data_IF_540347611625
#
_entry.id   IF_540347611625
#
_cell.length_a   1.000
_cell.length_b   1.000
_cell.length_c   1.000
_cell.angle_alpha   90.00
_cell.angle_beta   90.00
_cell.angle_gamma   90.00
#
_symmetry.space_group_name_H-M   'P 1'
#
loop_
_entity.id
_entity.type
_entity.pdbx_description
1 polymer ?
#
# COMPACT_ATOMS: atom_id res chain seq x y z
N UNK A 1 45.75 65.36 -19.79
CA UNK A 1 46.00 63.96 -20.05
C UNK A 1 45.62 62.72 -18.72
N UNK A 2 45.82 63.70 -17.33
CA UNK A 2 45.44 62.62 -15.98
C UNK A 2 44.07 62.50 -15.83
N UNK A 3 42.81 63.80 -16.07
CA UNK A 3 41.96 63.29 -15.57
C UNK A 3 41.10 62.29 -16.54
N UNK A 4 41.43 61.93 -17.72
CA UNK A 4 40.89 60.82 -18.48
C UNK A 4 41.61 59.41 -17.95
N UNK A 5 43.01 59.16 -17.50
CA UNK A 5 43.09 57.82 -16.47
C UNK A 5 42.61 57.54 -15.22
N UNK A 6 42.23 58.91 -14.53
CA UNK A 6 41.28 58.83 -13.49
C UNK A 6 40.23 58.25 -13.75
N UNK A 7 39.58 58.82 -15.21
CA UNK A 7 38.14 58.24 -15.29
C UNK A 7 37.64 56.64 -15.37
N UNK A 8 39.10 56.10 -16.34
CA UNK A 8 39.27 54.57 -16.58
C UNK A 8 39.29 54.00 -15.36
N UNK A 9 40.29 54.19 -14.28
CA UNK A 9 41.03 53.57 -13.40
C UNK A 9 39.18 53.44 -12.17
N UNK A 10 38.32 54.66 -12.14
CA UNK A 10 36.72 54.69 -11.69
C UNK A 10 35.64 53.89 -12.15
N UNK A 11 35.91 53.34 -13.82
CA UNK A 11 34.78 52.64 -14.40
C UNK A 11 35.46 51.03 -14.12
N UNK A 12 36.65 50.50 -14.51
CA UNK A 12 37.52 49.28 -14.06
C UNK A 12 37.21 49.09 -12.35
N UNK A 13 36.93 50.02 -10.99
CA UNK A 13 36.42 49.44 -9.90
C UNK A 13 34.98 49.39 -10.01
N UNK A 14 34.49 49.65 -10.75
CA UNK A 14 33.17 49.14 -10.33
C UNK A 14 32.29 47.93 -11.12
N UNK A 15 33.46 47.62 -12.38
CA UNK A 15 33.35 46.36 -13.02
C UNK A 15 33.74 44.92 -12.12
N UNK A 16 34.09 45.11 -10.83
CA UNK A 16 34.71 44.47 -10.19
C UNK A 16 33.72 43.82 -8.65
N UNK A 17 32.12 44.57 -8.53
CA UNK A 17 31.48 44.07 -7.71
C UNK A 17 30.63 43.29 -7.97
N UNK A 18 30.35 42.27 -7.12
CA UNK A 18 29.13 41.42 -7.00
C UNK A 18 28.87 40.11 -8.10
N UNK A 19 30.09 39.15 -8.25
CA UNK A 19 29.49 38.07 -8.13
C UNK A 19 29.04 36.75 -7.29
N UNK A 20 29.00 37.65 -5.58
CA UNK A 20 27.98 37.12 -4.85
C UNK A 20 26.30 37.36 -4.93
N UNK A 21 26.48 38.55 -5.63
CA UNK A 21 24.77 38.91 -5.69
C UNK A 21 23.62 38.21 -6.64
N UNK A 22 24.68 37.37 -7.66
CA UNK A 22 23.58 37.09 -8.75
C UNK A 22 24.16 35.10 -7.86
N UNK A 23 24.30 34.45 -7.07
CA UNK A 23 24.81 33.45 -6.47
C UNK A 23 23.64 33.14 -5.43
N UNK A 24 22.13 33.30 -5.78
CA UNK A 24 20.83 33.28 -5.03
C UNK A 24 20.50 31.73 -5.11
N UNK A 25 20.83 30.80 -4.52
CA UNK A 25 20.34 29.97 -4.59
C UNK A 25 19.38 30.15 -4.42
N UNK A 26 18.13 29.06 -5.10
CA UNK A 26 16.96 28.68 -4.65
C UNK A 26 16.51 28.30 -3.60
N UNK A 27 15.40 28.74 -2.69
CA UNK A 27 15.12 28.42 -1.21
C UNK A 27 15.34 27.25 -0.77
N UNK A 28 14.79 26.37 -2.38
CA UNK A 28 14.60 24.98 -2.53
C UNK A 28 16.16 23.99 -2.05
N UNK A 29 16.89 24.46 -2.92
CA UNK A 29 18.35 24.09 -2.82
C UNK A 29 18.78 24.23 -1.14
N UNK A 30 18.54 25.50 -0.39
CA UNK A 30 19.39 25.59 0.12
C UNK A 30 18.56 25.11 1.72
N UNK A 31 17.37 24.88 1.79
CA UNK A 31 16.49 23.84 2.66
C UNK A 31 17.17 22.69 2.33
N UNK A 32 16.78 21.70 1.22
CA UNK A 32 17.31 20.69 0.59
C UNK A 32 18.87 20.37 1.07
N UNK A 33 19.92 20.99 0.90
CA UNK A 33 21.50 21.08 1.72
C UNK A 33 21.57 20.65 3.27
N UNK A 34 20.28 21.65 3.78
CA UNK A 34 20.75 21.47 4.99
C UNK A 34 19.73 20.26 5.45
N UNK A 35 18.17 19.42 4.88
CA UNK A 35 17.87 18.69 5.34
C UNK A 35 18.78 17.28 5.02
N UNK A 36 19.02 16.87 4.24
CA UNK A 36 20.27 15.74 4.07
C UNK A 36 21.28 15.87 4.45
N UNK A 37 22.12 17.30 5.08
CA UNK A 37 23.60 16.94 5.73
C UNK A 37 23.41 16.40 7.19
N UNK A 38 22.45 15.55 7.56
CA UNK A 38 22.31 15.06 8.88
C UNK A 38 21.95 13.67 8.85
N UNK A 39 21.52 12.67 9.70
CA UNK A 39 20.73 11.27 9.50
C UNK A 39 19.24 11.65 9.87
N UNK A 40 19.34 12.78 11.23
CA UNK A 40 17.80 13.26 11.09
C UNK A 40 17.35 13.56 10.18
N UNK A 41 17.85 14.23 9.26
CA UNK A 41 17.19 15.06 7.87
C UNK A 41 16.62 13.95 7.19
N UNK A 42 17.65 12.97 6.80
CA UNK A 42 17.28 11.50 6.03
C UNK A 42 15.93 11.10 6.76
N UNK A 43 15.68 10.71 7.68
CA UNK A 43 14.98 9.85 8.89
C UNK A 43 13.40 10.75 8.60
N UNK A 44 13.85 12.32 8.71
CA UNK A 44 12.45 13.06 8.30
C UNK A 44 11.99 13.04 7.12
N UNK A 45 12.80 13.08 6.18
CA UNK A 45 12.34 12.56 4.65
C UNK A 45 11.47 11.90 4.39
N UNK A 46 12.32 10.01 5.29
CA UNK A 46 11.59 9.26 4.48
C UNK A 46 9.88 8.81 5.93
N UNK A 47 10.32 9.90 6.72
CA UNK A 47 8.89 9.57 7.97
C UNK A 47 7.92 10.53 6.91
N UNK A 48 7.97 11.55 6.43
CA UNK A 48 7.54 12.57 5.57
C UNK A 48 6.74 11.59 4.38
N UNK A 49 7.35 10.60 3.75
CA UNK A 49 6.50 9.42 2.77
C UNK A 49 5.75 8.74 3.57
N UNK A 50 6.42 8.20 4.72
CA UNK A 50 4.73 7.37 4.92
C UNK A 50 3.67 8.07 5.34
N UNK A 51 3.90 9.66 6.07
CA UNK A 51 3.27 10.44 6.34
C UNK A 51 2.22 10.51 5.37
N UNK A 52 2.95 11.03 4.30
CA UNK A 52 2.28 11.38 2.46
C UNK A 52 1.42 10.04 2.28
N UNK A 53 1.94 9.14 3.21
CA UNK A 53 0.87 7.67 2.42
C UNK A 53 -0.81 7.78 3.29
N UNK A 54 -0.66 8.42 4.54
CA UNK A 54 -1.52 8.48 5.67
C UNK A 54 -2.72 9.81 4.89
N UNK A 55 -3.15 9.54 3.64
CA UNK A 55 -4.09 10.83 2.54
C UNK A 55 -5.31 10.00 2.74
N UNK A 56 -6.33 10.20 2.27
CA UNK A 56 -7.80 9.78 2.00
C UNK A 56 -7.74 9.34 0.70
N UNK A 57 -7.18 10.06 -0.40
CA UNK A 57 -6.86 10.11 -1.72
C UNK A 57 -6.51 8.31 -1.67
N UNK A 58 -5.95 8.00 -0.69
CA UNK A 58 -4.72 6.71 -1.26
C UNK A 58 -5.23 5.58 0.26
N UNK A 59 -4.27 5.44 0.98
CA UNK A 59 -4.53 4.25 1.67
C UNK A 59 -4.98 4.66 2.83
N UNK A 60 -5.73 5.42 3.40
CA UNK A 60 -6.49 5.73 4.46
C UNK A 60 -8.40 6.27 3.74
N UNK A 61 -8.53 5.70 2.38
CA UNK A 61 -9.86 5.72 2.27
C UNK A 61 -9.82 4.68 0.66
N UNK A 62 -8.96 5.21 -0.70
CA UNK A 62 -9.53 5.05 -1.71
C UNK A 62 -9.35 3.77 -2.44
N UNK A 63 -7.66 3.48 -1.88
CA UNK A 63 -7.30 2.44 -2.27
C UNK A 63 -7.42 1.32 -0.94
N UNK A 64 -8.14 1.55 -0.20
CA UNK A 64 -8.60 0.38 0.91
C UNK A 64 -10.04 0.30 1.08
N UNK A 65 -10.83 0.37 1.66
CA UNK A 65 -11.81 0.24 1.70
C UNK A 65 -12.80 1.32 1.46
N UNK A 66 -12.87 2.29 0.57
CA UNK A 66 -13.41 3.33 -0.27
C UNK A 66 -13.40 3.09 -1.94
N UNK A 67 -13.11 3.64 -2.33
CA UNK A 67 -12.70 3.39 -4.14
C UNK A 67 -12.92 2.02 -4.54
N UNK A 68 -11.29 1.22 -3.91
CA UNK A 68 -11.56 -0.18 -3.85
C UNK A 68 -12.39 -1.41 -3.49
N UNK A 69 -12.66 -0.89 -2.51
CA UNK A 69 -14.12 -1.57 -1.75
C UNK A 69 -15.12 -1.57 -2.57
N UNK A 70 -15.43 -0.42 -2.63
CA UNK A 70 -16.75 -0.60 -3.74
C UNK A 70 -16.78 -0.77 -4.75
N UNK A 71 -15.57 -1.24 -5.75
CA UNK A 71 -15.62 -1.96 -6.76
C UNK A 71 -15.27 -3.62 -6.88
N UNK A 72 -14.73 -3.76 -5.63
CA UNK A 72 -14.76 -5.09 -4.94
C UNK A 72 -16.13 -5.59 -4.60
N UNK A 73 -17.05 -4.57 -4.68
CA UNK A 73 -18.36 -4.99 -4.16
C UNK A 73 -18.55 -5.79 -2.81
N UNK A 74 -17.64 -4.97 -1.90
CA UNK A 74 -17.61 -5.01 -0.37
C UNK A 74 -18.79 -4.64 0.63
N UNK A 75 -19.18 -3.82 0.03
CA UNK A 75 -20.43 -3.22 0.70
C UNK A 75 -21.32 -3.11 0.08
N UNK A 76 -22.56 -3.82 0.48
CA UNK A 76 -23.98 -3.20 0.08
C UNK A 76 -24.82 -2.24 0.66
N UNK A 77 -24.48 -1.59 1.47
CA UNK A 77 -25.21 -0.84 2.31
C UNK A 77 -23.99 0.65 1.71
N UNK A 78 -24.22 1.91 1.48
CA UNK A 78 -23.61 2.91 1.48
C UNK A 78 -24.83 4.30 1.13
N UNK A 79 -24.59 5.28 2.04
CA UNK A 79 -25.53 6.37 2.70
C UNK A 79 -24.42 7.48 1.76
N UNK A 80 -23.34 7.14 0.97
CA UNK A 80 -22.89 8.50 -0.13
C UNK A 80 -23.24 8.08 -1.10
N UNK A 81 -23.97 9.22 -1.50
CA UNK A 81 -24.24 9.12 -3.27
C UNK A 81 -22.79 9.49 -4.67
N UNK A 82 -21.88 10.00 -3.73
CA UNK A 82 -20.48 9.73 -4.23
C UNK A 82 -19.70 8.64 -4.90
N UNK A 83 -20.36 7.87 -4.13
CA UNK A 83 -19.72 6.25 -4.56
C UNK A 83 -20.88 5.41 -5.78
N UNK A 84 -22.19 6.37 -6.10
CA UNK A 84 -22.66 5.57 -6.75
C UNK A 84 -22.83 4.71 -8.51
N UNK A 85 -21.85 6.10 -9.10
CA UNK A 85 -21.24 5.68 -10.32
C UNK A 85 -20.17 4.82 -10.25
N UNK A 86 -18.96 4.50 -8.70
CA UNK A 86 -17.94 3.86 -9.16
C UNK A 86 -18.46 2.50 -8.46
N UNK A 87 -19.68 2.37 -7.79
CA UNK A 87 -20.19 1.16 -8.12
C UNK A 87 -20.53 0.21 -9.31
N UNK A 88 -21.12 1.57 -10.17
CA UNK A 88 -21.76 0.38 -11.77
C UNK A 88 -20.06 1.05 -12.47
N UNK A 89 -18.94 1.14 -11.80
CA UNK A 89 -17.46 1.16 -12.87
C UNK A 89 -17.73 2.55 -13.72
N UNK A 90 -18.56 3.13 -13.36
CA UNK A 90 -18.72 4.21 -14.69
C UNK A 90 -17.72 5.65 -14.49
N UNK A 91 -16.31 5.10 -15.03
CA UNK A 91 -14.93 5.89 -14.53
C UNK A 91 -15.02 7.56 -14.98
N UNK A 92 -15.66 7.67 -15.84
CA UNK A 92 -15.86 8.97 -16.51
C UNK A 92 -16.48 9.91 -15.94
N UNK A 93 -17.22 9.84 -14.96
CA UNK A 93 -18.07 10.59 -13.85
C UNK A 93 -17.31 11.27 -13.08
N UNK A 94 -17.47 12.27 -13.16
CA UNK A 94 -16.60 13.54 -12.32
C UNK A 94 -16.39 12.88 -11.13
N UNK A 95 -16.70 12.24 -10.25
CA UNK A 95 -16.17 11.83 -9.12
C UNK A 95 -15.18 10.83 -8.85
N UNK A 96 -15.55 9.45 -9.82
CA UNK A 96 -14.46 8.56 -9.54
C UNK A 96 -13.46 9.02 -10.97
N UNK A 97 -13.33 10.03 -11.61
CA UNK A 97 -12.55 10.81 -12.33
C UNK A 97 -11.38 11.34 -10.84
N UNK A 98 -12.23 11.95 -9.91
CA UNK A 98 -11.36 12.93 -9.01
C UNK A 98 -10.67 11.65 -8.05
N UNK A 99 -11.31 10.64 -8.12
CA UNK A 99 -10.66 9.48 -7.43
C UNK A 99 -9.08 9.18 -8.04
N UNK A 100 -9.12 8.87 -9.45
CA UNK A 100 -8.50 8.24 -10.18
C UNK A 100 -7.09 9.16 -10.56
N UNK A 101 -7.36 10.47 -10.13
CA UNK A 101 -6.50 11.74 -10.56
C UNK A 101 -6.27 11.68 -8.80
N UNK A 102 -6.71 11.64 -8.20
CA UNK A 102 -6.19 11.85 -6.57
C UNK A 102 -4.82 10.60 -6.15
N UNK A 103 -5.12 9.12 -6.71
CA UNK A 103 -4.62 8.00 -6.44
C UNK A 103 -3.10 8.36 -7.26
N UNK A 104 -3.22 9.07 -8.60
CA UNK A 104 -2.03 9.33 -9.61
C UNK A 104 -1.17 10.05 -8.79
N UNK A 105 -1.67 11.49 -8.34
CA UNK A 105 -0.79 12.26 -8.24
C UNK A 105 -0.23 12.19 -6.82
N UNK A 106 -1.29 11.45 -5.58
CA UNK A 106 -0.88 11.64 -4.26
C UNK A 106 0.96 10.43 -4.62
N UNK A 107 0.80 9.26 -5.33
CA UNK A 107 1.35 8.44 -5.37
C UNK A 107 2.89 8.78 -5.69
N UNK A 108 2.28 9.44 -7.36
CA UNK A 108 4.01 9.89 -7.67
C UNK A 108 4.11 11.44 -6.92
N UNK A 109 3.87 12.05 -6.22
CA UNK A 109 4.14 12.88 -5.14
C UNK A 109 5.09 11.83 -4.48
N UNK A 110 4.75 11.09 -3.65
CA UNK A 110 5.35 9.79 -2.37
C UNK A 110 6.62 9.15 -3.23
N UNK A 111 6.63 9.19 -4.55
CA UNK A 111 7.52 8.63 -6.14
C UNK A 111 8.60 9.81 -5.86
N UNK A 112 8.49 10.99 -5.92
CA UNK A 112 8.96 11.79 -6.06
C UNK A 112 9.97 12.19 -5.18
N UNK A 113 9.15 12.24 -3.65
CA UNK A 113 10.16 12.82 -2.24
C UNK A 113 10.86 11.38 -2.50
N UNK A 114 10.85 9.85 -2.60
CA UNK A 114 11.42 8.65 -2.25
C UNK A 114 12.99 8.71 -3.13
N UNK A 115 12.53 9.44 -4.73
CA UNK A 115 13.68 9.57 -5.30
C UNK A 115 14.92 10.82 -5.03
N UNK A 116 13.96 11.68 -4.15
CA UNK A 116 14.63 13.05 -3.97
C UNK A 116 15.81 12.40 -2.66
N UNK A 117 15.02 11.93 -1.89
CA UNK A 117 15.81 11.22 -0.51
C UNK A 117 16.85 9.82 -1.22
N UNK A 118 16.70 9.29 -2.25
CA UNK A 118 17.69 8.35 -3.03
C UNK A 118 19.07 9.09 -3.63
N UNK A 119 18.66 10.19 -4.12
CA UNK A 119 19.81 11.17 -5.06
C UNK A 119 20.89 12.03 -4.07
N UNK A 120 20.29 12.02 -3.12
CA UNK A 120 21.34 12.62 -1.92
C UNK A 120 21.94 12.17 -1.22
N UNK A 121 21.59 9.81 -0.69
CA UNK A 121 21.90 9.11 0.31
C UNK A 121 23.23 8.71 0.20
N UNK A 122 23.85 9.16 -1.23
CA UNK A 122 24.70 8.07 -1.43
C UNK A 122 26.41 9.21 -1.27
N UNK A 123 25.46 10.18 -1.27
CA UNK A 123 26.62 11.72 -1.15
C UNK A 123 27.62 11.82 -0.06
N UNK A 124 26.80 11.23 1.03
CA UNK A 124 28.02 11.06 2.00
C UNK A 124 27.24 10.15 3.22
N UNK A 125 28.05 8.84 2.92
CA UNK A 125 27.47 7.63 3.92
C UNK A 125 27.86 7.47 5.39
N UNK A 126 29.06 8.67 5.56
CA UNK A 126 29.33 8.65 6.98
C UNK A 126 28.70 9.99 7.85
N UNK A 127 27.48 10.23 7.36
CA UNK A 127 26.45 10.80 8.51
C UNK A 127 25.46 10.14 9.54
N UNK A 128 25.90 8.85 8.47
CA UNK A 128 24.77 7.60 9.27
C UNK A 128 25.62 6.83 10.63
N UNK A 129 24.84 6.71 11.23
CA UNK A 129 24.89 5.11 12.43
C UNK A 129 24.96 4.52 12.19
N UNK A 130 25.75 3.21 12.26
CA UNK A 130 26.20 2.02 11.85
C UNK A 130 24.85 1.23 11.55
N UNK A 131 24.67 0.72 10.53
CA UNK A 131 23.56 -0.28 9.49
C UNK A 131 21.98 1.28 9.23
N UNK A 132 21.78 2.00 10.18
CA UNK A 132 20.56 3.14 9.81
C UNK A 132 20.91 3.78 7.91
N UNK A 133 22.32 3.56 7.43
CA UNK A 133 22.52 3.66 5.56
C UNK A 133 21.37 2.77 5.41
N UNK A 134 21.45 1.91 5.64
CA UNK A 134 20.76 0.59 5.02
C UNK A 134 19.52 0.61 4.86
N UNK A 135 19.24 0.67 6.38
CA UNK A 135 17.73 0.69 6.33
C UNK A 135 17.31 1.62 5.77
N UNK A 136 17.63 3.29 6.25
CA UNK A 136 16.80 3.90 5.47
C UNK A 136 17.05 4.10 3.71
N UNK A 137 17.74 3.79 3.39
CA UNK A 137 17.97 3.24 2.04
C UNK A 137 17.16 2.41 1.43
N UNK A 138 17.41 0.94 1.86
CA UNK A 138 16.76 0.17 1.82
C UNK A 138 14.90 0.82 1.69
N UNK A 139 14.87 1.21 3.14
CA UNK A 139 13.27 1.59 2.96
C UNK A 139 12.25 2.36 1.59
N UNK A 140 13.38 3.37 1.44
CA UNK A 140 13.33 4.16 0.53
C UNK A 140 13.26 3.39 -0.89
N UNK A 141 13.69 2.82 -1.19
CA UNK A 141 13.62 2.27 -2.34
C UNK A 141 12.60 1.21 -2.25
N UNK A 142 12.13 0.56 -1.09
CA UNK A 142 10.65 -0.11 -0.81
C UNK A 142 9.62 0.62 -1.22
N UNK A 143 9.54 1.91 -0.85
CA UNK A 143 8.65 2.51 -0.96
C UNK A 143 8.51 3.39 -2.60
N UNK A 144 9.14 3.11 -3.10
CA UNK A 144 9.41 3.32 -4.19
C UNK A 144 8.83 2.05 -5.28
N UNK A 145 9.27 1.48 -5.11
CA UNK A 145 8.60 -0.12 -5.41
C UNK A 145 7.28 -0.27 -5.13
N UNK A 146 6.86 -0.23 -4.12
CA UNK A 146 5.43 -0.07 -3.44
C UNK A 146 4.37 0.54 -4.54
N UNK A 147 4.59 2.41 -3.90
CA UNK A 147 4.15 3.12 -5.02
C UNK A 147 3.81 2.66 -6.37
N UNK A 148 5.17 2.38 -7.00
CA UNK A 148 4.93 2.16 -8.56
C UNK A 148 4.00 0.85 -8.92
N UNK A 149 4.35 -0.25 -7.76
CA UNK A 149 3.42 -1.26 -8.18
C UNK A 149 1.61 -1.25 -7.80
N UNK A 150 1.07 -0.41 -7.04
CA UNK A 150 0.19 0.19 -6.70
C UNK A 150 -0.67 0.80 -8.03
N UNK A 151 0.11 1.86 -8.37
CA UNK A 151 -0.37 2.62 -9.70
C UNK A 151 -0.17 1.86 -11.17
N UNK A 152 0.95 0.58 -10.77
CA UNK A 152 0.56 -0.42 -11.89
C UNK A 152 -0.47 -1.49 -11.50
N UNK A 153 -0.86 -1.66 -10.73
CA UNK A 153 -2.54 -2.44 -10.58
C UNK A 153 -3.25 -1.94 -10.69
N UNK A 154 -3.07 -0.39 -10.35
CA UNK A 154 -4.35 0.90 -11.01
C UNK A 154 -4.65 0.72 -12.55
N UNK A 155 -3.72 1.28 -13.04
CA UNK A 155 -3.38 1.96 -14.36
C UNK A 155 -2.82 1.41 -15.50
N UNK A 156 -2.41 0.09 -15.08
CA UNK A 156 -1.62 -1.20 -16.28
C UNK A 156 -3.21 -2.49 -16.62
N UNK A 157 -3.21 -2.87 -17.37
CA UNK A 157 -3.79 -4.18 -17.63
C UNK A 157 -2.85 -5.28 -16.88
N UNK A 158 -3.79 -6.49 -16.47
CA UNK A 158 -3.59 -7.61 -15.82
C UNK A 158 -2.39 -8.33 -16.70
N UNK A 159 -1.45 -8.57 -16.38
CA UNK A 159 -0.20 -9.12 -16.60
C UNK A 159 -0.42 -10.26 -17.53
N UNK A 160 -1.42 -11.11 -16.45
CA UNK A 160 -1.97 -12.14 -17.42
C UNK A 160 -2.31 -12.19 -18.71
N UNK A 161 -3.50 -11.03 -18.87
CA UNK A 161 -4.52 -10.20 -20.03
C UNK A 161 -3.13 -10.19 -21.27
N UNK A 162 -2.57 -8.80 -21.02
CA UNK A 162 -1.03 -8.46 -21.79
C UNK A 162 -0.34 -8.01 -20.98
N UNK A 163 1.06 -8.66 -21.00
CA UNK A 163 2.36 -7.87 -19.93
C UNK A 163 2.76 -7.12 -21.17
N UNK A 164 2.74 -6.99 -22.35
CA UNK A 164 3.55 -5.75 -23.44
C UNK A 164 2.64 -4.43 -23.49
N UNK A 165 1.23 -4.53 -22.81
CA UNK A 165 0.69 -3.25 -22.74
C UNK A 165 1.27 -2.36 -22.50
N UNK A 166 1.05 -0.69 -22.96
CA UNK A 166 1.76 0.40 -22.15
C UNK A 166 1.07 0.43 -20.84
N UNK A 167 1.63 1.02 -19.79
CA UNK A 167 1.13 1.16 -18.50
C UNK A 167 1.38 2.24 -17.73
N UNK A 168 2.56 2.53 -17.10
CA UNK A 168 2.49 3.45 -16.37
C UNK A 168 4.30 4.18 -16.93
N UNK A 169 5.21 5.39 -16.21
CA UNK A 169 6.02 5.65 -16.12
C UNK A 169 6.76 5.06 -14.84
N UNK A 170 8.19 4.29 -15.06
CA UNK A 170 8.81 4.42 -13.44
C UNK A 170 9.76 5.54 -13.68
N UNK A 171 9.25 5.78 -12.83
CA UNK A 171 10.24 7.52 -11.90
C UNK A 171 11.11 7.09 -10.99
N UNK A 172 12.71 7.41 -11.53
CA UNK A 172 13.82 6.67 -10.43
C UNK A 172 14.82 7.99 -10.27
N UNK A 173 14.17 9.22 -10.98
CA UNK A 173 15.11 10.95 -10.75
C UNK A 173 13.88 11.50 -10.40
N UNK A 174 14.22 12.98 -10.00
CA UNK A 174 13.79 14.26 -10.24
C UNK A 174 14.01 14.70 -11.93
N UNK A 175 13.03 14.36 -12.44
CA UNK A 175 13.44 15.46 -14.27
C UNK A 175 12.11 16.20 -14.27
N UNK A 176 12.43 17.62 -14.96
CA UNK A 176 11.15 18.40 -15.40
C UNK A 176 10.54 17.26 -17.03
N UNK A 177 11.54 16.51 -17.36
CA UNK A 177 11.06 15.88 -18.81
C UNK A 177 9.99 14.52 -18.74
N UNK A 178 9.41 14.69 -19.74
CA UNK A 178 8.17 13.52 -19.34
C UNK A 178 9.17 11.94 -19.13
N UNK A 179 8.69 11.20 -18.33
CA UNK A 179 9.30 9.82 -18.43
C UNK A 179 8.71 9.08 -19.03
N UNK A 180 9.49 8.51 -19.97
CA UNK A 180 8.67 7.28 -20.55
C UNK A 180 7.78 6.01 -20.09
N UNK A 181 6.63 5.86 -20.79
CA UNK A 181 5.81 5.16 -20.89
C UNK A 181 6.10 3.38 -21.00
N UNK A 182 6.47 2.80 -19.44
CA UNK A 182 7.32 1.22 -19.55
C UNK A 182 5.55 0.13 -19.97
N UNK A 183 5.77 -0.82 -20.58
CA UNK A 183 5.14 -1.49 -20.53
C UNK A 183 4.76 -2.46 -19.05
N UNK A 184 3.66 -3.32 -19.05
CA UNK A 184 3.51 -4.05 -17.27
C UNK A 184 4.61 -4.72 -17.70
N UNK A 185 5.01 -5.87 -18.20
CA UNK A 185 6.32 -6.05 -17.74
C UNK A 185 7.24 -5.92 -17.37
N UNK A 186 7.91 -4.82 -17.87
CA UNK A 186 8.70 -3.79 -17.79
C UNK A 186 8.99 -2.61 -16.41
N UNK A 187 7.73 -2.92 -15.78
CA UNK A 187 7.07 -1.59 -14.62
C UNK A 187 7.52 -3.31 -13.66
N UNK A 188 6.91 -4.39 -13.81
CA UNK A 188 6.98 -5.15 -13.14
C UNK A 188 8.70 -5.88 -12.63
N UNK A 189 9.22 -5.22 -13.64
CA UNK A 189 10.65 -5.99 -13.10
C UNK A 189 11.76 -4.97 -12.49
N UNK A 190 11.38 -3.43 -13.05
CA UNK A 190 11.88 -2.08 -12.14
C UNK A 190 11.58 -2.45 -10.69
N UNK A 191 10.31 -2.28 -10.25
CA UNK A 191 9.76 -3.13 -8.89
C UNK A 191 10.08 -4.28 -8.74
N UNK A 192 10.54 -5.33 -9.19
CA UNK A 192 11.07 -6.28 -8.30
C UNK A 192 12.98 -6.04 -8.76
N UNK A 193 13.48 -4.95 -9.29
CA UNK A 193 14.91 -4.68 -9.04
C UNK A 193 15.09 -3.58 -7.65
N UNK A 194 14.11 -2.60 -7.58
CA UNK A 194 13.77 -1.94 -6.49
C UNK A 194 13.92 -2.86 -5.02
N UNK A 195 13.00 -4.01 -5.27
CA UNK A 195 12.81 -4.75 -4.16
C UNK A 195 13.86 -5.52 -3.38
N UNK A 196 14.87 -5.73 -4.79
CA UNK A 196 16.10 -7.00 -4.62
C UNK A 196 16.82 -6.38 -4.13
N UNK A 197 17.43 -4.72 -4.44
CA UNK A 197 18.44 -3.92 -4.23
C UNK A 197 17.98 -3.58 -2.45
N UNK A 198 16.46 -3.25 -2.28
CA UNK A 198 16.01 -3.02 -0.67
C UNK A 198 16.33 -4.17 0.57
N UNK A 199 16.06 -5.40 -0.22
CA UNK A 199 16.37 -6.83 0.61
C UNK A 199 17.79 -6.69 0.50
N UNK A 200 18.58 -6.74 -0.24
CA UNK A 200 19.83 -6.91 0.36
C UNK A 200 20.37 -6.00 1.26
N UNK A 201 20.05 -4.66 1.14
CA UNK A 201 20.06 -3.57 2.37
C UNK A 201 19.85 -4.15 3.56
N UNK A 202 18.59 -4.60 3.85
CA UNK A 202 17.94 -4.68 4.81
C UNK A 202 18.34 -6.15 5.82
N UNK A 203 18.64 -6.89 4.89
CA UNK A 203 18.67 -8.42 4.82
C UNK A 203 19.83 -8.38 6.76
N UNK A 204 20.95 -7.91 6.40
CA UNK A 204 22.16 -7.57 7.26
C UNK A 204 21.71 -6.64 8.79
N UNK A 205 21.01 -5.41 8.57
CA UNK A 205 20.68 -4.48 8.86
C UNK A 205 19.69 -3.97 9.57
N UNK A 206 18.45 -4.68 8.91
CA UNK A 206 16.63 -4.65 10.03
C UNK A 206 16.85 -5.57 10.83
N UNK A 207 16.75 -4.75 12.42
CA UNK A 207 16.75 -5.14 13.76
C UNK A 207 15.60 -6.49 13.68
N UNK A 208 14.31 -6.39 12.42
CA UNK A 208 13.30 -7.47 12.74
C UNK A 208 14.27 -8.93 12.12
N UNK A 209 15.17 -8.90 11.61
CA UNK A 209 16.44 -9.81 10.62
C UNK A 209 17.33 -10.07 12.08
N UNK A 210 18.08 -9.17 12.23
CA UNK A 210 18.86 -9.46 13.16
C UNK A 210 18.85 -9.66 14.96
N UNK A 211 17.67 -9.44 14.95
CA UNK A 211 17.41 -9.26 16.72
C UNK A 211 18.02 -8.42 17.57
N UNK A 212 18.47 -7.28 16.96
CA UNK A 212 19.26 -6.70 17.80
C UNK A 212 18.11 -5.71 18.65
N UNK A 213 18.13 -5.87 19.75
CA UNK A 213 17.63 -5.02 20.97
C UNK A 213 17.25 -3.27 20.67
N UNK A 214 16.32 -2.93 20.52
CA UNK A 214 16.31 -1.38 20.02
C UNK A 214 15.22 -1.01 21.14
N UNK A 215 15.79 0.45 22.03
CA UNK A 215 15.04 0.70 22.82
C UNK A 215 14.84 2.49 22.70
N UNK A 216 14.22 2.90 23.21
CA UNK A 216 13.62 4.15 22.97
C UNK A 216 14.40 5.16 23.18
N UNK A 217 15.50 4.87 23.96
CA UNK A 217 17.06 5.39 24.44
C UNK A 217 17.83 5.60 23.01
N UNK A 218 17.33 4.41 22.54
CA UNK A 218 18.61 4.39 21.03
C UNK A 218 17.75 4.72 20.11
N UNK A 219 18.66 6.16 19.17
CA UNK A 219 18.23 7.02 18.43
C UNK A 219 16.66 7.01 18.19
N UNK A 220 16.06 7.70 19.32
CA UNK A 220 15.34 8.54 19.86
C UNK A 220 14.01 7.22 19.16
N UNK A 221 13.88 5.73 19.51
CA UNK A 221 13.67 4.81 19.01
C UNK A 221 13.14 4.80 17.44
N UNK A 222 13.86 5.25 17.02
CA UNK A 222 13.75 5.24 15.29
C UNK A 222 13.46 3.51 14.47
N UNK A 223 14.21 2.56 15.02
CA UNK A 223 13.92 1.42 14.49
C UNK A 223 13.44 0.42 15.60
N UNK A 224 12.46 1.06 16.44
CA UNK A 224 11.26 0.56 17.07
C UNK A 224 9.80 0.68 16.16
N UNK A 225 8.81 -0.66 16.67
CA UNK A 225 7.98 -0.52 15.78
C UNK A 225 8.18 -0.92 14.07
N UNK A 226 9.07 -2.13 13.84
CA UNK A 226 9.17 -2.34 12.52
C UNK A 226 8.26 -2.73 11.62
N UNK A 227 7.08 -3.40 12.09
CA UNK A 227 5.53 -2.97 11.41
C UNK A 227 5.22 -1.74 10.68
N UNK A 228 5.92 -1.05 10.87
CA UNK A 228 5.09 0.55 10.79
C UNK A 228 5.96 1.01 9.48
N UNK A 229 6.97 0.02 8.97
CA UNK A 229 8.33 0.10 7.91
C UNK A 229 8.15 -0.77 7.12
N UNK A 230 8.72 -0.46 5.79
CA UNK A 230 9.09 -1.35 4.91
C UNK A 230 9.87 -2.18 5.13
N UNK A 231 10.34 -2.70 6.25
CA UNK A 231 11.11 -3.96 6.75
C UNK A 231 11.16 -4.94 5.80
N UNK A 232 12.42 -5.64 6.18
CA UNK A 232 12.87 -6.72 5.61
C UNK A 232 11.66 -7.92 5.14
N UNK A 233 10.82 -8.49 5.79
CA UNK A 233 9.87 -9.18 5.99
C UNK A 233 8.54 -8.24 5.11
N UNK A 234 8.58 -7.29 5.42
CA UNK A 234 7.23 -6.46 4.44
C UNK A 234 7.59 -6.28 2.94
N UNK A 235 9.36 -6.33 2.42
CA UNK A 235 9.59 -6.29 1.37
C UNK A 235 9.68 -7.80 0.90
N UNK A 236 9.66 -8.92 1.80
CA UNK A 236 9.57 -10.12 0.95
C UNK A 236 8.35 -10.39 0.83
N UNK A 237 7.29 -10.01 1.62
CA UNK A 237 5.97 -10.53 1.14
C UNK A 237 5.24 -9.16 0.35
N UNK A 238 5.66 -8.04 0.03
CA UNK A 238 5.98 -7.36 -1.37
C UNK A 238 6.46 -8.26 -2.51
N UNK A 239 7.44 -8.68 -2.60
CA UNK A 239 7.92 -9.67 -3.27
C UNK A 239 7.22 -10.71 -3.98
N UNK A 240 6.34 -11.24 -2.73
CA UNK A 240 5.05 -12.45 -2.84
C UNK A 240 3.96 -11.59 -4.15
N UNK A 241 3.87 -10.68 -3.60
CA UNK A 241 2.88 -9.86 -4.37
C UNK A 241 2.92 -9.73 -5.20
N UNK A 242 4.11 -8.64 -6.03
CA UNK A 242 4.49 -8.32 -7.17
C UNK A 242 4.58 -9.81 -8.24
N UNK A 243 5.35 -10.74 -7.45
CA UNK A 243 6.00 -12.15 -8.05
C UNK A 243 4.51 -12.91 -8.93
N UNK A 244 3.35 -12.83 -7.67
CA UNK A 244 1.95 -13.72 -7.97
C UNK A 244 1.52 -12.60 -9.23
N UNK A 245 1.39 -11.21 -9.28
CA UNK A 245 0.69 -10.43 -10.34
C UNK A 245 1.86 -10.71 -11.42
N UNK A 246 3.25 -10.92 -11.37
CA UNK A 246 3.46 -10.90 -12.69
C UNK A 246 3.83 -12.39 -13.21
N UNK A 247 2.83 -13.45 -12.90
CA UNK A 247 3.09 -15.17 -13.16
C UNK A 247 4.38 -15.59 -12.59
N UNK A 248 5.25 -15.07 -11.28
CA UNK A 248 6.47 -15.67 -11.25
C UNK A 248 6.13 -16.60 -10.10
N UNK A 249 5.14 -17.70 -10.02
CA UNK A 249 4.72 -18.51 -9.17
C UNK A 249 5.45 -19.29 -7.88
N UNK A 250 7.12 -19.48 -8.24
CA UNK A 250 8.22 -20.48 -7.70
C UNK A 250 8.32 -19.17 -6.92
N UNK A 251 8.81 -17.86 -7.19
CA UNK A 251 9.60 -16.96 -7.02
C UNK A 251 8.69 -16.37 -5.42
N UNK A 252 7.08 -16.06 -6.09
CA UNK A 252 6.10 -15.31 -4.81
C UNK A 252 5.76 -16.75 -3.82
N UNK A 253 5.74 -18.18 -4.10
CA UNK A 253 5.95 -19.06 -2.86
C UNK A 253 7.27 -18.90 -2.20
N UNK A 254 8.28 -18.83 -2.70
CA UNK A 254 9.80 -18.58 -1.99
C UNK A 254 9.49 -17.29 -1.16
N UNK A 255 9.32 -15.96 -1.49
CA UNK A 255 9.01 -15.11 -0.61
C UNK A 255 8.02 -15.34 0.36
N UNK A 256 6.73 -15.65 0.44
CA UNK A 256 5.85 -16.18 0.94
C UNK A 256 6.32 -16.80 1.87
N UNK A 257 7.02 -18.06 1.77
CA UNK A 257 7.57 -18.92 2.30
C UNK A 257 8.65 -18.60 3.64
N UNK A 258 9.28 -17.53 3.12
CA UNK A 258 10.33 -16.83 3.79
C UNK A 258 9.95 -15.91 4.77
N UNK A 259 8.56 -15.49 4.63
CA UNK A 259 7.75 -14.40 5.81
C UNK A 259 7.00 -15.64 7.07
N UNK A 260 6.98 -16.70 6.60
CA UNK A 260 6.05 -17.68 6.98
C UNK A 260 6.66 -18.20 8.20
N UNK A 261 7.63 -18.94 7.76
CA UNK A 261 8.94 -19.57 8.56
C UNK A 261 9.82 -18.61 9.00
N UNK A 262 9.86 -17.32 9.19
CA UNK A 262 10.50 -16.13 9.72
C UNK A 262 10.01 -16.35 11.36
N UNK A 263 8.91 -16.95 11.97
CA UNK A 263 8.35 -16.78 13.03
C UNK A 263 7.96 -15.59 13.80
N UNK A 264 8.54 -14.67 12.98
CA UNK A 264 8.49 -13.45 13.47
C UNK A 264 6.92 -12.72 13.87
N UNK A 265 6.07 -13.03 12.98
CA UNK A 265 4.63 -12.74 13.09
C UNK A 265 4.07 -14.08 13.09
N UNK A 266 2.67 -13.79 14.06
CA UNK A 266 2.10 -15.04 14.57
C UNK A 266 0.54 -14.48 14.58
N UNK A 267 -0.29 -15.09 14.62
CA UNK A 267 -1.33 -15.33 14.72
C UNK A 267 -2.14 -14.28 15.89
N UNK A 268 -3.43 -13.55 15.81
CA UNK A 268 -3.15 -12.49 16.71
C UNK A 268 -4.32 -13.26 17.43
N UNK A 269 -4.28 -13.25 18.90
CA UNK A 269 -4.55 -13.55 19.77
C UNK A 269 -6.05 -13.33 19.83
N UNK A 270 -7.04 -14.32 20.02
CA UNK A 270 -7.84 -14.51 20.14
C UNK A 270 -8.42 -14.01 21.71
N UNK A 271 -7.92 -13.96 23.01
CA UNK A 271 -8.25 -13.03 24.09
C UNK A 271 -8.13 -11.61 23.85
N UNK A 272 -7.21 -10.82 23.01
CA UNK A 272 -7.21 -9.68 22.38
C UNK A 272 -8.33 -9.01 21.36
N UNK A 273 -8.94 -9.79 20.86
CA UNK A 273 -9.85 -9.46 19.85
C UNK A 273 -11.17 -9.71 20.80
N UNK A 274 -11.33 -10.49 21.99
CA UNK A 274 -12.69 -10.97 22.62
C UNK A 274 -12.96 -9.72 23.32
N UNK A 275 -11.62 -9.30 23.74
CA UNK A 275 -11.51 -7.60 24.64
C UNK A 275 -11.72 -6.44 23.81
N UNK A 276 -11.67 -6.79 22.74
CA UNK A 276 -11.62 -5.48 21.78
C UNK A 276 -10.39 -4.59 21.64
N UNK A 277 -8.84 -5.28 22.01
CA UNK A 277 -8.31 -4.39 22.12
C UNK A 277 -7.38 -4.53 20.33
N UNK A 278 -7.21 -5.49 20.13
CA UNK A 278 -6.72 -5.36 18.76
C UNK A 278 -7.86 -6.20 17.54
N UNK A 279 -8.41 -4.71 16.74
CA UNK A 279 -9.14 -5.09 15.87
C UNK A 279 -8.40 -5.69 14.62
N UNK A 280 -7.63 -4.74 14.41
CA UNK A 280 -6.88 -4.25 13.36
C UNK A 280 -5.91 -5.66 12.73
N UNK A 281 -5.68 -6.82 13.96
CA UNK A 281 -4.86 -7.87 13.83
C UNK A 281 -3.38 -7.71 13.76
N UNK A 282 -3.11 -6.76 14.76
CA UNK A 282 -1.50 -6.01 14.92
C UNK A 282 -0.59 -7.18 14.94
N UNK A 283 -0.73 -8.12 15.47
CA UNK A 283 0.30 -9.45 15.67
C UNK A 283 0.47 -9.73 14.04
N UNK A 284 -0.26 -9.56 13.28
CA UNK A 284 -0.28 -10.21 11.61
C UNK A 284 0.44 -8.91 10.86
N UNK A 285 0.41 -7.89 11.22
CA UNK A 285 1.05 -6.50 10.54
C UNK A 285 2.35 -6.95 10.03
N UNK A 286 3.06 -7.27 8.42
CA UNK A 286 4.31 -6.87 7.79
C UNK A 286 4.29 -5.59 7.87
N UNK A 287 3.37 -5.06 7.23
CA UNK A 287 3.11 -3.46 7.01
C UNK A 287 2.20 -2.71 6.84
N UNK A 288 1.78 -1.58 8.11
CA UNK A 288 1.10 -0.97 8.23
C UNK A 288 0.83 0.38 8.39
N UNK A 289 0.32 1.30 7.92
CA UNK A 289 0.66 2.87 8.65
C UNK A 289 0.23 3.24 9.91
N UNK A 290 0.92 4.21 10.14
CA UNK A 290 0.46 4.80 11.91
C UNK A 290 -0.73 5.51 11.36
N UNK A 291 -1.74 5.96 11.36
CA UNK A 291 -2.73 7.12 11.24
C UNK A 291 -3.26 7.16 13.05
N UNK A 292 -3.19 8.52 13.56
CA UNK A 292 -3.15 8.99 14.60
C UNK A 292 -4.96 9.27 14.63
N UNK A 293 -5.37 9.64 13.59
CA UNK A 293 -6.95 10.31 13.46
C UNK A 293 -7.32 8.77 12.62
N UNK A 294 -7.23 7.65 13.31
CA UNK A 294 -7.51 6.62 12.52
C UNK A 294 -9.34 6.14 13.00
N UNK A 295 -9.54 6.56 14.52
CA UNK A 295 -10.88 6.63 14.84
C UNK A 295 -11.46 7.84 14.29
N UNK A 296 -11.58 8.62 14.63
CA UNK A 296 -12.04 9.88 14.38
C UNK A 296 -12.72 9.94 12.73
N UNK A 297 -11.36 9.91 11.27
CA UNK A 297 -11.22 10.40 10.34
C UNK A 297 -11.64 9.32 9.58
N UNK A 298 -11.68 7.69 10.23
CA UNK A 298 -12.04 6.58 9.09
C UNK A 298 -13.38 5.75 9.83
N UNK A 299 -13.10 5.47 11.29
CA UNK A 299 -14.05 4.50 12.05
C UNK A 299 -15.33 5.25 12.45
N UNK A 300 -15.21 6.59 12.95
CA UNK A 300 -16.76 6.71 12.94
C UNK A 300 -16.89 7.78 11.96
N UNK A 301 -16.23 8.40 10.69
CA UNK A 301 -16.82 8.54 9.61
C UNK A 301 -17.82 7.67 8.61
N UNK A 302 -16.74 6.43 8.50
CA UNK A 302 -17.29 5.19 7.38
C UNK A 302 -17.65 4.29 8.01
N UNK A 303 -17.94 4.00 9.41
CA UNK A 303 -18.57 2.46 9.83
C UNK A 303 -18.97 3.01 10.69
N UNK A 304 -19.72 4.25 11.40
CA UNK A 304 -21.04 4.27 12.17
C UNK A 304 -22.21 4.85 11.74
N UNK A 305 -23.13 4.38 12.48
CA UNK A 305 -24.85 4.66 12.02
C UNK A 305 -25.06 5.81 11.95
N UNK A 306 -24.16 6.85 12.57
CA UNK A 306 -24.26 8.50 12.72
C UNK A 306 -23.83 9.42 11.91
N UNK A 307 -23.15 8.36 10.96
CA UNK A 307 -22.31 9.10 10.04
C UNK A 307 -23.86 8.88 8.53
N UNK A 308 -23.31 10.20 7.68
CA UNK A 308 -24.13 9.96 6.77
C UNK A 308 -23.17 9.90 5.45
N UNK A 309 -22.00 9.35 5.46
CA UNK A 309 -21.18 8.78 4.70
C UNK A 309 -20.46 7.14 4.67
N UNK A 310 -21.22 6.33 5.92
CA UNK A 310 -21.06 4.91 6.07
C UNK A 310 -21.41 3.91 5.19
N UNK A 311 -19.69 3.25 5.55
CA UNK A 311 -20.34 1.76 4.51
C UNK A 311 -20.78 0.55 5.56
N UNK A 312 -21.43 -0.02 4.88
CA UNK A 312 -22.21 -1.24 5.42
C UNK A 312 -22.34 -2.73 4.84
N UNK A 313 -22.10 -3.61 4.96
CA UNK A 313 -22.54 -4.61 4.97
C UNK A 313 -24.25 -5.27 5.49
N UNK A 314 -25.48 -5.53 4.77
CA UNK A 314 -26.01 -5.86 5.38
C UNK A 314 -26.23 -7.38 6.13
N UNK A 315 -26.91 -7.76 7.05
CA UNK A 315 -26.88 -9.23 8.19
C UNK A 315 -26.89 -10.52 7.24
N UNK A 316 -27.39 -10.47 6.08
CA UNK A 316 -28.22 -11.79 5.36
C UNK A 316 -26.54 -11.45 4.29
N UNK A 317 -25.90 -10.50 4.12
CA UNK A 317 -24.92 -10.46 3.13
C UNK A 317 -23.48 -11.00 3.57
N UNK A 318 -23.72 -10.30 5.02
CA UNK A 318 -22.83 -10.84 5.68
C UNK A 318 -22.44 -12.05 5.66
N UNK A 319 -23.31 -13.02 6.38
CA UNK A 319 -23.50 -14.32 6.80
C UNK A 319 -23.19 -14.95 5.12
N UNK A 320 -23.82 -14.57 4.31
CA UNK A 320 -23.19 -15.49 2.65
C UNK A 320 -21.96 -14.80 2.85
N UNK A 321 -21.28 -13.79 2.99
CA UNK A 321 -19.56 -13.95 2.84
C UNK A 321 -18.96 -15.04 4.05
N UNK A 322 -19.68 -15.30 4.88
CA UNK A 322 -18.76 -16.21 5.89
C UNK A 322 -19.53 -17.44 5.95
N UNK A 323 -20.01 -18.02 4.60
CA UNK A 323 -21.22 -19.48 4.47
C UNK A 323 -22.00 -19.48 5.67
N UNK A 324 -22.44 -18.64 6.40
CA UNK A 324 -23.39 -18.75 7.92
C UNK A 324 -22.60 -19.34 8.82
N UNK A 325 -20.99 -19.22 8.67
CA UNK A 325 -20.04 -19.63 9.57
C UNK A 325 -19.72 -18.82 10.76
N UNK A 326 -21.07 -18.46 11.89
CA UNK A 326 -21.03 -17.27 12.75
C UNK A 326 -19.89 -17.32 13.64
N UNK A 327 -19.46 -18.71 13.91
CA UNK A 327 -17.91 -18.71 15.05
C UNK A 327 -16.94 -18.56 14.67
N UNK A 328 -16.57 -17.76 12.86
CA UNK A 328 -15.61 -17.04 12.59
C UNK A 328 -15.46 -15.73 13.59
N UNK A 329 -13.87 -16.26 14.04
CA UNK A 329 -13.75 -14.55 15.07
C UNK A 329 -14.05 -13.62 13.90
N UNK A 330 -13.54 -13.58 12.65
CA UNK A 330 -13.56 -12.13 11.90
C UNK A 330 -15.16 -11.60 11.56
N UNK A 331 -16.22 -12.85 11.74
CA UNK A 331 -17.61 -12.51 11.81
C UNK A 331 -18.12 -11.71 12.70
N UNK A 332 -17.63 -12.68 13.89
CA UNK A 332 -18.24 -12.43 15.26
C UNK A 332 -17.08 -11.18 16.30
N UNK A 333 -16.21 -11.15 15.98
CA UNK A 333 -15.06 -9.51 16.50
C UNK A 333 -14.77 -8.32 15.36
N UNK A 334 -14.85 -8.29 14.36
CA UNK A 334 -14.63 -7.37 13.09
C UNK A 334 -16.20 -6.22 12.87
N UNK A 335 -17.29 -7.04 13.12
CA UNK A 335 -18.56 -5.90 12.78
C UNK A 335 -19.53 -6.21 13.96
N UNK A 336 -19.57 -4.85 13.87
CA UNK A 336 -20.82 -3.98 15.02
C UNK A 336 -22.20 -4.05 14.10
N UNK A 337 -23.32 -4.60 14.68
CA UNK A 337 -24.70 -4.28 14.53
C UNK A 337 -25.28 -2.28 14.43
N UNK A 338 -25.48 -2.33 13.61
CA UNK A 338 -26.51 -1.15 13.64
C UNK A 338 -27.12 -0.66 14.47
N UNK A 339 -27.48 0.17 14.88
CA UNK A 339 -28.74 0.78 15.80
C UNK A 339 -30.55 0.69 15.38
N UNK A 340 -31.55 0.96 15.83
CA UNK A 340 -32.69 0.46 15.79
C UNK A 340 -32.86 0.84 14.53
N UNK A 341 -32.67 2.03 13.69
CA UNK A 341 -33.17 2.40 12.43
C UNK A 341 -31.98 1.78 11.15
N UNK A 342 -31.36 1.42 11.54
CA UNK A 342 -30.29 0.31 10.70
C UNK A 342 -29.54 -0.85 11.75
N UNK A 343 -30.60 -1.62 11.76
CA UNK A 343 -30.69 -2.98 12.84
C UNK A 343 -29.17 -4.00 11.61
N UNK A 344 -30.26 -4.01 10.41
CA UNK A 344 -29.77 -4.71 9.41
C UNK A 344 -28.06 -4.53 9.43
N UNK A 345 -27.78 -3.52 9.36
CA UNK A 345 -26.45 -3.07 9.03
C UNK A 345 -25.48 -3.81 9.88
N UNK A 346 -24.04 -4.15 9.22
CA UNK A 346 -23.15 -4.60 10.16
C UNK A 346 -21.96 -3.51 9.41
N UNK A 347 -21.34 -2.70 10.79
CA UNK A 347 -20.19 -1.91 10.55
C UNK A 347 -18.87 -2.30 10.66
N UNK A 348 -17.97 -2.66 9.67
CA UNK A 348 -16.61 -2.94 9.77
C UNK A 348 -15.64 -2.22 11.27
N UNK A 349 -15.60 -2.74 12.39
CA UNK A 349 -14.43 -2.10 13.60
C UNK A 349 -13.10 -2.73 13.14
N UNK A 350 -12.47 -3.19 12.29
CA UNK A 350 -11.30 -3.02 11.97
C UNK A 350 -10.28 -1.94 12.45
N UNK A 351 -10.96 -0.95 11.95
CA UNK A 351 -10.33 0.60 12.12
C UNK A 351 -10.91 1.00 13.93
N UNK A 352 -11.98 0.74 14.65
CA UNK A 352 -11.86 1.03 15.46
C UNK A 352 -11.59 0.87 16.67
N UNK A 353 -10.85 1.71 17.77
CA UNK A 353 -10.13 1.54 18.61
C UNK A 353 -10.76 1.70 20.22
N UNK A 354 -11.47 0.89 20.48
CA UNK A 354 -12.55 1.04 21.50
C UNK A 354 -11.84 1.27 22.60
N UNK A 355 -10.33 0.39 22.95
CA UNK A 355 -10.34 0.60 24.20
C UNK A 355 -9.12 1.56 24.63
N UNK A 356 -8.48 1.56 23.78
CA UNK A 356 -6.80 2.92 23.67
C UNK A 356 -6.40 2.40 25.13
N UNK A 357 -5.74 1.27 24.69
CA UNK A 357 -4.89 0.72 26.07
C UNK A 357 -3.29 0.12 26.13
N UNK A 358 -3.44 0.01 24.50
CA UNK A 358 -1.86 -0.41 24.10
C UNK A 358 -1.98 0.31 23.19
N UNK A 359 -0.61 1.31 22.92
CA UNK A 359 0.08 1.98 21.83
C UNK A 359 0.20 1.08 20.64
N UNK A 360 0.36 -0.24 20.68
CA UNK A 360 0.83 -1.31 20.04
C UNK A 360 -0.59 -1.86 18.84
N UNK A 361 -1.63 -1.84 19.71
CA UNK A 361 -2.52 -1.61 18.66
C UNK A 361 -3.46 -0.65 18.19
N UNK A 362 -3.11 0.73 18.60
CA UNK A 362 -3.47 1.24 18.20
C UNK A 362 -3.26 2.13 16.91
N UNK A 363 -3.55 3.04 16.21
CA UNK A 363 -3.89 3.36 15.17
C UNK A 363 -3.02 3.00 13.65
N UNK A 364 -3.28 1.86 13.77
CA UNK A 364 -2.85 0.94 12.72
C UNK A 364 -3.98 0.60 11.67
N UNK A 365 -3.36 1.25 10.41
CA UNK A 365 -3.79 0.94 8.80
C UNK A 365 -3.29 0.17 8.23
N UNK A 366 -3.80 -1.40 8.21
CA UNK A 366 -2.68 -2.47 7.58
C UNK A 366 -2.90 -2.31 6.07
N UNK A 367 -1.46 -2.62 5.23
CA UNK A 367 -1.41 -2.73 4.06
C UNK A 367 -1.06 -3.89 3.26
N UNK A 368 -0.17 -4.70 4.53
CA UNK A 368 0.28 -6.21 4.04
C UNK A 368 0.05 -7.01 5.32
N UNK A 369 -0.40 -7.93 5.31
CA UNK A 369 -0.53 -8.85 6.83
C UNK A 369 -0.21 -10.69 5.97
N UNK A 370 0.20 -11.49 7.21
CA UNK A 370 0.71 -12.73 7.63
C UNK A 370 -0.96 -13.22 7.01
N UNK A 371 -2.45 -13.31 7.03
CA UNK A 371 -3.04 -14.07 6.08
C UNK A 371 -2.81 -14.11 4.71
N UNK A 372 -2.40 -12.88 4.22
CA UNK A 372 -2.01 -12.56 2.65
C UNK A 372 -1.14 -13.70 2.20
N UNK A 373 0.22 -13.79 2.88
CA UNK A 373 1.21 -14.95 2.90
C UNK A 373 0.46 -16.25 2.37
N UNK A 374 0.10 -16.52 3.60
CA UNK A 374 -0.85 -17.88 3.67
C UNK A 374 -1.92 -18.09 2.10
N UNK A 375 -2.52 -17.34 2.18
CA UNK A 375 -3.43 -17.33 0.67
C UNK A 375 -2.64 -17.57 -0.27
N UNK A 376 -1.54 -17.04 -0.51
CA UNK A 376 -0.27 -16.95 -1.70
C UNK A 376 0.21 -18.11 -1.90
N UNK A 377 0.72 -19.01 -0.88
CA UNK A 377 1.32 -20.03 -0.59
C UNK A 377 0.36 -20.84 -1.06
N UNK A 378 -0.92 -20.73 -0.61
CA UNK A 378 -2.04 -21.84 -1.11
C UNK A 378 -2.64 -21.88 -2.26
N UNK A 379 -2.62 -20.41 -3.29
CA UNK A 379 -2.69 -20.72 -4.38
C UNK A 379 -1.61 -21.10 -5.01
N UNK A 380 -0.23 -20.89 -4.66
CA UNK A 380 1.10 -21.54 -5.65
C UNK A 380 0.77 -22.93 -5.72
N UNK A 381 0.64 -23.57 -4.46
CA UNK A 381 0.72 -24.83 -4.01
C UNK A 381 -0.76 -25.78 -5.30
N UNK A 382 -1.71 -24.79 -5.00
CA UNK A 382 -2.67 -25.40 -6.05
C UNK A 382 -2.49 -25.27 -7.44
N UNK A 383 -1.96 -24.35 -7.85
CA UNK A 383 -1.33 -23.93 -9.28
C UNK A 383 -0.63 -25.26 -10.02
N UNK A 384 0.72 -25.71 -8.53
CA UNK A 384 1.97 -26.41 -8.98
C UNK A 384 0.73 -27.94 -9.12
N UNK A 385 -0.59 -28.01 -8.62
CA UNK A 385 -0.76 -29.42 -8.74
C UNK A 385 -0.47 -30.31 -6.99
N UNK A 386 0.31 -29.47 -6.15
CA UNK A 386 0.25 -30.06 -4.54
C UNK A 386 -1.23 -29.37 -3.72
N UNK A 387 -2.03 -30.31 -4.22
CA UNK A 387 -3.54 -29.85 -3.61
C UNK A 387 -3.45 -30.38 -2.23
N UNK A 388 -3.06 -30.95 -1.68
CA UNK A 388 -2.45 -31.53 -0.65
C UNK A 388 -2.17 -30.60 0.41
N UNK A 389 -0.77 -29.92 -0.21
CA UNK A 389 -0.53 -28.51 0.19
C UNK A 389 -1.25 -27.56 0.11
N UNK A 390 -1.93 -27.19 -0.91
CA UNK A 390 -2.92 -26.23 -0.83
C UNK A 390 -4.03 -26.03 0.51
N UNK A 391 -4.26 -27.27 0.46
CA UNK A 391 -5.37 -27.48 1.69
C UNK A 391 -4.97 -27.37 3.12
N UNK A 392 -3.72 -28.01 3.15
CA UNK A 392 -3.10 -28.00 4.35
C UNK A 392 -2.97 -26.24 5.03
N UNK A 393 -2.21 -25.57 3.97
CA UNK A 393 -1.86 -24.29 3.94
C UNK A 393 -3.29 -23.32 4.05
N UNK A 394 -4.32 -23.56 3.49
CA UNK A 394 -5.30 -23.11 3.74
C UNK A 394 -6.46 -23.15 5.17
N UNK A 395 -6.28 -24.46 5.14
CA UNK A 395 -6.51 -25.01 6.85
C UNK A 395 -5.76 -24.32 7.91
N UNK A 396 -4.42 -23.98 8.04
CA UNK A 396 -3.48 -22.90 8.71
C UNK A 396 -4.37 -21.70 9.07
N UNK A 397 -5.14 -21.66 7.94
CA UNK A 397 -5.63 -19.63 8.04
C UNK A 397 -6.89 -20.36 8.58
N UNK A 398 -7.50 -21.08 8.34
CA UNK A 398 -9.39 -21.34 8.72
C UNK A 398 -8.88 -21.60 9.93
N UNK A 399 -7.88 -22.33 10.42
CA UNK A 399 -8.16 -22.85 12.02
C UNK A 399 -7.60 -21.53 13.27
N UNK A 400 -7.07 -20.60 12.50
CA UNK A 400 -6.51 -19.35 13.41
C UNK A 400 -7.85 -18.70 13.11
N UNK A 401 -8.60 -18.55 12.73
CA UNK A 401 -9.83 -18.11 12.60
C UNK A 401 -11.19 -18.64 12.90
N UNK A 402 -10.58 -19.83 13.44
CA UNK A 402 -12.01 -20.48 14.25
C UNK A 402 -12.79 -21.40 13.43
N UNK A 403 -12.56 -21.45 12.21
CA UNK A 403 -13.07 -22.38 11.40
C UNK A 403 -12.78 -23.80 10.70
N UNK A 404 -13.90 -24.85 10.99
CA UNK A 404 -13.20 -25.86 10.75
C UNK A 404 -12.52 -26.56 9.40
N UNK A 405 -11.62 -26.70 9.46
CA UNK A 405 -10.86 -27.64 8.41
C UNK A 405 -11.13 -28.26 7.85
N UNK A 406 -11.33 -27.77 6.22
CA UNK A 406 -11.12 -28.27 4.66
C UNK A 406 -11.37 -29.87 4.86
N UNK A 407 -11.87 -30.84 4.59
CA UNK A 407 -11.75 -32.47 4.65
C UNK A 407 -11.28 -32.34 2.92
N UNK A 408 -11.45 -31.95 2.21
CA UNK A 408 -10.96 -32.11 0.93
C UNK A 408 -11.26 -30.36 -0.27
N UNK A 409 -10.75 -30.16 -0.93
CA UNK A 409 -10.62 -28.92 -1.59
C UNK A 409 -11.55 -28.44 -2.55
N UNK A 410 -12.31 -27.66 -2.74
CA UNK A 410 -13.67 -27.50 -3.02
C UNK A 410 -13.47 -27.34 -4.48
N UNK A 411 -14.47 -27.45 -6.11
CA UNK A 411 -14.65 -28.11 -7.15
C UNK A 411 -13.69 -26.51 -7.66
N UNK A 412 -14.40 -25.75 -7.60
CA UNK A 412 -14.17 -24.35 -7.61
C UNK A 412 -13.13 -23.61 -6.51
N UNK A 413 -11.87 -24.12 -6.43
CA UNK A 413 -10.61 -23.32 -5.64
C UNK A 413 -10.24 -21.99 -5.78
N UNK A 414 -10.42 -21.32 -6.67
CA UNK A 414 -10.26 -19.94 -7.29
C UNK A 414 -11.33 -19.15 -6.53
N UNK A 415 -12.65 -19.98 -6.63
CA UNK A 415 -13.90 -18.98 -5.99
C UNK A 415 -14.11 -19.02 -4.66
N UNK A 416 -13.15 -20.15 -3.80
CA UNK A 416 -13.05 -20.20 -2.45
C UNK A 416 -12.08 -19.29 -2.16
N UNK A 417 -10.46 -19.49 -2.87
CA UNK A 417 -9.96 -17.82 -2.64
C UNK A 417 -10.40 -16.82 -2.38
N UNK A 418 -11.42 -16.44 -3.79
CA UNK A 418 -11.57 -14.96 -3.44
C UNK A 418 -12.74 -15.03 -2.23
N UNK A 419 -13.28 -15.90 -1.50
CA UNK A 419 -14.52 -16.12 -0.46
C UNK A 419 -13.38 -15.67 0.85
N UNK A 420 -12.02 -16.34 1.00
CA UNK A 420 -10.76 -16.30 1.54
C UNK A 420 -10.33 -14.80 1.66
N UNK A 421 -9.93 -14.45 0.72
CA UNK A 421 -9.29 -13.36 0.26
C UNK A 421 -10.52 -12.24 0.91
N UNK A 422 -12.00 -11.92 0.53
CA UNK A 422 -13.03 -11.55 0.86
C UNK A 422 -12.99 -11.14 2.46
N UNK A 423 -12.81 -12.42 3.57
CA UNK A 423 -13.48 -12.51 4.56
C UNK A 423 -12.05 -12.15 5.22
N UNK A 424 -11.03 -12.27 4.57
CA UNK A 424 -9.64 -11.77 5.56
C UNK A 424 -9.03 -9.91 5.36
N UNK A 425 -9.35 -10.10 4.33
CA UNK A 425 -8.39 -8.75 4.06
C UNK A 425 -9.82 -7.52 3.56
N UNK A 426 -11.06 -7.98 4.13
CA UNK A 426 -11.96 -7.07 3.77
C UNK A 426 -12.12 -5.35 4.70
N UNK A 427 -11.67 -3.91 3.76
CA UNK A 427 -11.35 -3.07 3.98
C UNK A 427 -10.30 -2.61 3.85
N UNK A 428 -9.46 -3.32 3.47
CA UNK A 428 -7.80 -3.20 2.70
C UNK A 428 -7.56 -3.08 0.72
N UNK A 429 -8.80 -3.19 0.76
CA UNK A 429 -8.46 -3.00 -1.23
C UNK A 429 -7.63 -4.46 -1.75
N UNK A 430 -7.33 -5.19 -1.32
CA UNK A 430 -6.77 -6.27 -1.87
C UNK A 430 -7.63 -6.78 -2.82
N UNK A 431 -8.99 -6.96 -2.79
CA UNK A 431 -10.01 -8.03 -3.05
C UNK A 431 -10.28 -7.85 -4.84
N UNK A 432 -10.41 -6.24 -4.93
CA UNK A 432 -10.09 -5.93 -6.06
C UNK A 432 -9.35 -6.01 -7.07
N UNK A 433 -8.13 -6.49 -6.57
CA UNK A 433 -6.64 -6.58 -6.90
C UNK A 433 -6.90 -8.36 -7.74
N UNK A 434 -7.15 -8.99 -6.45
CA UNK A 434 -7.32 -10.30 -6.59
C UNK A 434 -8.33 -10.73 -7.84
N UNK A 435 -9.10 -10.23 -8.11
CA UNK A 435 -10.19 -10.28 -8.91
C UNK A 435 -9.57 -9.66 -10.80
N UNK A 436 -9.05 -8.65 -10.83
CA UNK A 436 -8.10 -8.45 -11.43
C UNK A 436 -6.63 -9.28 -12.00
N UNK A 437 -6.01 -9.78 -10.97
CA UNK A 437 -4.98 -10.70 -11.42
C UNK A 437 -5.87 -11.93 -11.76
N UNK A 438 -6.45 -12.38 -11.63
CA UNK A 438 -7.18 -13.48 -12.01
C UNK A 438 -8.54 -13.64 -13.17
N UNK A 439 -8.25 -12.07 -14.02
CA UNK A 439 -8.95 -11.85 -15.22
C UNK A 439 -10.90 -12.57 -15.11
N UNK A 440 -10.99 -12.29 -13.77
CA UNK A 440 -12.75 -12.98 -13.71
C UNK A 440 -13.60 -12.18 -14.22
N UNK A 441 -14.63 -12.83 -15.01
CA UNK A 441 -15.49 -12.37 -16.21
C UNK A 441 -16.72 -11.78 -15.20
N UNK A 442 -16.54 -11.44 -13.66
CA UNK A 442 -17.54 -11.23 -12.57
C UNK A 442 -17.17 -10.71 -11.67
N UNK A 443 -17.39 -10.19 -10.66
CA UNK A 443 -17.15 -9.50 -9.58
C UNK A 443 -18.85 -9.96 -8.66
N UNK A 444 -18.12 -10.72 -8.11
CA UNK A 444 -19.50 -11.26 -6.66
C UNK A 444 -20.23 -10.45 -6.35
N UNK A 445 -21.79 -10.44 -6.61
CA UNK A 445 -22.24 -9.65 -6.09
C UNK A 445 -22.51 -7.81 -7.13
N UNK A 446 -21.99 -8.23 -8.11
CA UNK A 446 -21.86 -7.07 -9.34
C UNK A 446 -23.01 -7.50 -10.50
N UNK A 447 -23.63 -6.95 -11.01
CA UNK A 447 -24.42 -7.45 -12.26
C UNK A 447 -24.06 -7.23 -13.37
N UNK A 448 -22.53 -6.56 -13.40
CA UNK A 448 -21.75 -6.03 -14.28
C UNK A 448 -20.73 -7.32 -15.02
N UNK A 449 -20.20 -7.05 -16.20
CA UNK A 449 -19.56 -8.38 -17.13
C UNK A 449 -18.61 -7.05 -16.97
N UNK A 450 -17.08 -7.73 -15.92
CA UNK A 450 -16.18 -6.98 -15.83
C UNK A 450 -15.30 -7.10 -16.79
N UNK A 451 -14.89 -7.79 -17.38
CA UNK A 451 -13.98 -7.75 -18.89
C UNK A 451 -14.68 -7.59 -19.85
N UNK A 452 -15.74 -7.30 -19.86
CA UNK A 452 -16.23 -6.88 -21.19
C UNK A 452 -16.51 -5.11 -20.94
N UNK A 453 -17.11 -4.66 -19.78
CA UNK A 453 -16.86 -3.55 -19.42
C UNK A 453 -15.72 -2.91 -18.77
N UNK A 454 -14.57 -3.40 -19.12
CA UNK A 454 -13.04 -3.02 -18.84
C UNK A 454 -12.89 -2.17 -17.44
N UNK A 455 -13.65 -3.34 -16.34
CA UNK A 455 -13.41 -2.30 -15.55
C UNK A 455 -12.17 -2.14 -14.39
N UNK A 456 -11.38 -3.44 -14.74
CA UNK A 456 -10.21 -3.49 -14.09
C UNK A 456 -8.95 -2.88 -14.37
N UNK A 457 -9.07 -1.83 -15.39
CA UNK A 457 -8.41 -0.94 -15.46
C UNK A 457 -8.61 0.47 -15.39
N UNK A 458 -7.78 1.51 -14.78
CA UNK A 458 -8.42 2.63 -14.66
C UNK A 458 -8.18 3.72 -15.70
N UNK A 459 -8.68 4.41 -16.34
CA UNK A 459 -8.25 5.73 -17.59
C UNK A 459 -7.00 6.26 -16.84
N UNK A 460 -6.23 6.41 -17.78
CA UNK A 460 -4.73 7.40 -17.46
C UNK A 460 -5.60 8.98 -17.11
N UNK A 461 -5.05 9.71 -16.34
CA UNK A 461 -5.47 11.21 -16.29
C UNK A 461 -5.08 11.80 -17.63
N UNK A 462 -6.08 12.97 -17.47
CA UNK A 462 -6.19 13.70 -18.81
C UNK A 462 -4.79 14.58 -19.13
N UNK A 463 -4.26 14.71 -17.94
CA UNK A 463 -3.36 15.56 -18.42
C UNK A 463 -1.68 14.49 -18.86
N UNK A 464 -2.30 13.29 -18.65
CA UNK A 464 -0.75 11.85 -19.21
C UNK A 464 -1.55 12.36 -20.43
N UNK A 465 -2.35 11.99 -20.78
CA UNK A 465 -2.77 11.65 -22.10
C UNK A 465 -2.85 12.59 -23.25
N UNK A 466 -3.42 14.22 -22.66
CA UNK A 466 -2.68 15.40 -23.60
C UNK A 466 -1.90 16.06 -23.19
N UNK A 467 -0.92 16.23 -22.42
CA UNK A 467 -0.06 16.91 -22.34
C UNK A 467 1.75 16.05 -22.22
N UNK A 468 1.39 15.31 -21.99
CA UNK A 468 2.27 13.93 -21.71
C UNK A 468 2.37 12.85 -23.10
N UNK A 469 1.27 13.10 -23.63
CA UNK A 469 1.00 12.10 -25.05
C UNK A 469 0.86 11.39 -24.76
N UNK A 470 0.70 10.26 -23.62
CA UNK A 470 1.03 9.03 -23.91
C UNK A 470 -0.51 8.08 -24.41
N UNK A 471 0.25 6.83 -24.64
CA UNK A 471 -0.54 6.26 -25.05
C UNK A 471 -1.78 5.57 -24.27
N UNK A 472 -3.13 5.13 -24.92
CA UNK A 472 -3.89 4.64 -24.21
C UNK A 472 -3.55 3.16 -23.20
N UNK A 473 -4.25 3.13 -22.13
CA UNK A 473 -4.06 2.46 -21.45
C UNK A 473 -4.91 1.01 -21.39
N UNK A 474 -6.11 1.52 -22.01
CA UNK A 474 -7.48 0.98 -22.11
C UNK A 474 -7.53 -0.52 -23.38
#
# INVERSE_FOLDING_TARGET
MHYRLTYLLFISALLSSCNDWLDVQPRSQVEDTELFATESGYKEALAGIYSSMVNPQTYTKELTYGFLGILAQEWDYYYNTQYGDAATYNYEAAIPTGFIQGIWTTNYSGIANANHLLASIDDDASVFSPDNFAVIKGEALALRAFLHFDLLRCFGISFAVNPNQPAIPYCTNLSYLVSPQLTVSQVCDRVLSDLQASELLLKDADPVVTGRQITEATDNGYLLNRQLHLNYYAVKALQARVNMWAGRYDEALQAAQTVIQSGQFTWSDVANLQAGYDRSLADEHLFALNNLTIVTDVANQFFSDESAYSFAVTRDRLLDYFDNATQDYRYTFLFKSGTATHANNRYLMKYDDPSRTSSYYQYKMPLIRLGEMYLIKSEVQYRNGDTDGAKTTLNELRTARNLPALTDLPTDFYLELIHEYRRELIGEGQLFFLYKRLNRTSILYSDVEAVAKKVYTFPLPITETESAHRESNK
#
